data_IF_407504750876
#
_entry.id   IF_407504750876
#
_cell.length_a   1.000
_cell.length_b   1.000
_cell.length_c   1.000
_cell.angle_alpha   90.00
_cell.angle_beta   90.00
_cell.angle_gamma   90.00
#
_symmetry.space_group_name_H-M   'P 1'
#
loop_
_entity.id
_entity.type
_entity.pdbx_description
1 polymer ?
#
# COMPACT_ATOMS: atom_id res chain seq x y z
N UNK A 1 -35.17 1.12 -12.40
CA UNK A 1 -35.07 0.43 -13.63
C UNK A 1 -34.27 1.06 -14.02
N UNK A 2 -32.62 -0.01 -14.24
CA UNK A 2 -31.49 -0.17 -14.75
C UNK A 2 -31.50 0.20 -16.08
N UNK A 3 -30.29 1.32 -16.36
CA UNK A 3 -29.92 1.47 -17.86
C UNK A 3 -29.47 0.81 -18.59
N UNK A 4 -30.13 -0.13 -19.43
CA UNK A 4 -29.79 -0.97 -20.60
C UNK A 4 -28.68 -0.78 -21.23
N UNK A 5 -28.21 0.36 -21.64
CA UNK A 5 -27.10 1.05 -21.64
C UNK A 5 -25.28 1.20 -20.87
N UNK A 6 -25.77 0.84 -19.62
CA UNK A 6 -24.78 1.16 -18.66
C UNK A 6 -23.83 -0.27 -18.73
N UNK A 7 -22.88 -0.04 -18.89
CA UNK A 7 -21.66 -0.95 -19.26
C UNK A 7 -20.93 -1.15 -17.58
N UNK A 8 -20.61 -0.22 -16.94
CA UNK A 8 -20.05 -0.22 -15.49
C UNK A 8 -21.24 -0.82 -14.45
N UNK A 9 -20.86 -1.90 -13.55
CA UNK A 9 -22.12 -2.11 -12.69
C UNK A 9 -21.37 -2.31 -10.64
N UNK A 10 -19.54 -2.76 -11.21
CA UNK A 10 -19.32 -2.41 -10.23
C UNK A 10 -17.79 -2.44 -9.38
N UNK A 11 -17.76 -1.53 -8.36
CA UNK A 11 -16.76 -0.58 -8.18
C UNK A 11 -16.69 -1.59 -6.47
N UNK A 12 -15.27 -1.42 -6.17
CA UNK A 12 -14.85 -1.97 -4.88
C UNK A 12 -13.71 -1.27 -4.57
N UNK A 13 -14.38 -0.25 -3.83
CA UNK A 13 -13.69 0.74 -2.67
C UNK A 13 -13.28 0.34 -1.81
N UNK A 14 -11.44 0.52 -1.33
CA UNK A 14 -11.07 -0.44 -0.56
C UNK A 14 -11.12 -2.13 -0.71
N UNK A 15 -10.71 -2.35 -1.66
CA UNK A 15 -10.33 -3.19 -1.83
C UNK A 15 -9.20 -3.90 -1.45
N UNK A 16 -8.95 -5.15 -0.68
CA UNK A 16 -7.66 -6.31 -0.16
C UNK A 16 -7.32 -6.90 -1.23
N UNK A 17 -5.99 -6.33 -1.39
CA UNK A 17 -5.58 -6.51 -3.04
C UNK A 17 -4.69 -8.11 -2.79
N UNK A 18 -4.83 -8.89 -1.68
CA UNK A 18 -4.48 -9.98 -1.18
C UNK A 18 -5.18 -10.90 -2.00
N UNK A 19 -6.29 -11.11 -2.07
CA UNK A 19 -7.57 -12.19 -2.70
C UNK A 19 -7.52 -11.65 -4.00
N UNK A 20 -7.85 -12.28 -4.85
CA UNK A 20 -8.42 -12.19 -6.38
C UNK A 20 -9.85 -12.53 -6.19
N UNK A 21 -10.32 -11.95 -7.31
CA UNK A 21 -12.04 -12.48 -7.47
C UNK A 21 -12.74 -14.07 -7.29
N UNK A 22 -11.40 -14.54 -8.16
CA UNK A 22 -11.72 -16.15 -8.33
C UNK A 22 -11.05 -16.52 -6.73
N UNK A 23 -10.63 -16.28 -6.18
CA UNK A 23 -10.49 -17.13 -4.82
C UNK A 23 -11.57 -17.21 -3.78
N UNK A 24 -11.52 -17.96 -3.43
CA UNK A 24 -12.25 -18.88 -2.58
C UNK A 24 -12.98 -18.10 -1.27
N UNK A 25 -11.67 -16.89 -0.69
CA UNK A 25 -11.85 -16.05 0.35
C UNK A 25 -12.24 -15.19 0.29
N UNK A 26 -12.47 -14.45 -1.16
CA UNK A 26 -12.88 -13.42 -1.30
C UNK A 26 -14.48 -13.14 -1.60
N UNK A 27 -14.82 -12.05 -0.96
CA UNK A 27 -16.56 -11.91 -0.82
C UNK A 27 -17.11 -11.33 -2.07
N UNK A 28 -17.17 -12.50 -2.83
CA UNK A 28 -17.78 -12.01 -4.00
C UNK A 28 -19.16 -12.05 -4.06
N UNK A 29 -20.12 -12.29 -3.09
CA UNK A 29 -21.73 -11.93 -2.72
C UNK A 29 -22.22 -10.90 -3.54
N UNK A 30 -21.59 -9.21 -3.27
CA UNK A 30 -22.30 -8.29 -3.68
C UNK A 30 -21.51 -8.04 -5.29
N UNK A 31 -20.47 -8.49 -5.54
CA UNK A 31 -20.12 -8.61 -7.15
C UNK A 31 -21.18 -9.19 -8.09
N UNK A 32 -21.41 -10.43 -7.74
CA UNK A 32 -21.96 -11.69 -8.22
C UNK A 32 -23.82 -10.74 -8.33
N UNK A 33 -24.36 -10.25 -7.07
CA UNK A 33 -25.83 -9.27 -6.88
C UNK A 33 -25.73 -8.53 -8.35
N UNK A 34 -24.59 -7.49 -8.04
CA UNK A 34 -24.77 -6.70 -9.61
C UNK A 34 -24.73 -7.00 -10.98
N UNK A 35 -24.14 -8.04 -10.92
CA UNK A 35 -23.66 -9.03 -12.11
C UNK A 35 -25.29 -9.46 -12.82
N UNK A 36 -25.98 -10.31 -11.91
CA UNK A 36 -27.42 -10.89 -11.95
C UNK A 36 -28.24 -9.46 -12.33
N UNK A 37 -27.54 -8.57 -11.85
CA UNK A 37 -28.94 -7.77 -11.91
C UNK A 37 -28.74 -6.24 -13.19
N UNK A 38 -27.62 -6.54 -14.00
CA UNK A 38 -27.16 -6.08 -14.47
C UNK A 38 -27.97 -6.62 -16.13
N UNK A 39 -28.39 -6.06 -17.02
CA UNK A 39 -28.84 -6.21 -18.21
C UNK A 39 -27.83 -5.72 -19.47
N UNK A 40 -27.02 -6.79 -20.34
CA UNK A 40 -26.25 -6.29 -21.04
C UNK A 40 -25.07 -6.33 -20.73
N UNK A 41 -24.32 -7.30 -19.85
CA UNK A 41 -22.80 -7.45 -19.32
C UNK A 41 -22.26 -6.39 -18.26
N UNK A 42 -21.60 -7.22 -17.17
CA UNK A 42 -20.24 -6.58 -16.20
C UNK A 42 -19.37 -6.12 -17.09
N UNK A 43 -19.26 -4.98 -16.68
CA UNK A 43 -17.91 -3.65 -16.69
C UNK A 43 -17.17 -3.72 -15.22
N UNK A 44 -16.13 -3.90 -15.07
CA UNK A 44 -16.04 -3.79 -14.06
C UNK A 44 -15.02 -2.26 -13.65
N UNK A 45 -15.00 -1.78 -12.74
CA UNK A 45 -13.84 -1.04 -12.33
C UNK A 45 -12.99 -1.03 -11.59
N UNK A 46 -11.96 -1.14 -11.73
CA UNK A 46 -10.70 -1.42 -11.18
C UNK A 46 -9.64 -0.56 -10.55
N UNK A 47 -8.97 -0.88 -9.20
CA UNK A 47 -8.77 0.56 -8.60
C UNK A 47 -6.99 0.10 -8.15
N UNK A 48 -6.45 -0.57 -8.97
CA UNK A 48 -4.90 -0.92 -8.69
C UNK A 48 -3.87 0.15 -8.30
N UNK A 49 -4.09 1.41 -9.24
CA UNK A 49 -3.46 2.61 -8.92
C UNK A 49 -4.21 3.85 -8.67
N UNK A 50 -5.51 3.59 -7.56
CA UNK A 50 -5.61 4.23 -7.07
C UNK A 50 -5.40 4.55 -5.33
N UNK A 51 -5.03 5.77 -5.03
CA UNK A 51 -4.67 6.17 -3.67
C UNK A 51 -5.65 6.24 -2.67
N UNK A 52 -6.61 6.20 -2.57
CA UNK A 52 -7.85 6.87 -1.55
C UNK A 52 -7.50 5.51 -0.81
N UNK A 53 -7.59 4.21 -1.01
CA UNK A 53 -7.55 3.37 -0.29
C UNK A 53 -6.64 1.99 -0.54
N UNK A 54 -5.57 2.15 -0.97
CA UNK A 54 -4.29 1.12 -1.22
C UNK A 54 -2.80 1.91 -0.01
N UNK A 55 -2.22 0.91 0.18
CA UNK A 55 -1.30 1.65 0.83
C UNK A 55 -0.10 2.24 -0.17
N UNK A 56 0.68 3.23 0.64
CA UNK A 56 1.29 4.53 0.39
C UNK A 56 2.84 3.85 -0.12
N UNK A 57 3.79 2.73 0.50
CA UNK A 57 4.35 1.65 -0.44
C UNK A 57 4.27 0.54 -0.78
N UNK A 58 3.41 0.09 -1.92
CA UNK A 58 2.85 -0.82 -2.79
C UNK A 58 3.46 -1.80 -3.35
N UNK A 59 3.61 -3.22 -3.30
CA UNK A 59 3.79 -4.02 -4.04
C UNK A 59 2.96 -4.41 -5.64
N UNK A 60 3.88 -4.88 -6.38
CA UNK A 60 2.96 -5.30 -7.48
C UNK A 60 1.74 -6.12 -7.11
N UNK A 61 0.90 -6.09 -7.54
CA UNK A 61 -0.39 -6.67 -7.21
C UNK A 61 -0.75 -8.12 -7.75
N UNK A 62 0.21 -8.69 -8.65
CA UNK A 62 0.20 -9.67 -9.36
C UNK A 62 -0.54 -11.00 -9.10
N UNK A 63 -0.81 -11.49 -8.28
CA UNK A 63 -1.36 -12.40 -7.60
C UNK A 63 -3.02 -12.18 -7.80
N UNK A 64 -3.51 -11.09 -7.62
CA UNK A 64 -4.46 -10.69 -7.50
C UNK A 64 -5.23 -10.29 -8.84
N UNK A 65 -3.93 -9.40 -9.91
CA UNK A 65 -4.56 -9.59 -11.25
C UNK A 65 -4.31 -11.15 -12.30
N UNK A 66 -4.14 -11.78 -11.41
CA UNK A 66 -3.81 -13.55 -12.23
C UNK A 66 -5.34 -13.94 -11.95
N UNK A 67 -5.56 -13.58 -10.50
CA UNK A 67 -6.96 -14.31 -10.03
C UNK A 67 -7.96 -13.30 -11.00
N UNK A 68 -8.14 -12.11 -10.76
CA UNK A 68 -9.22 -12.00 -11.65
C UNK A 68 -9.35 -11.78 -12.85
N UNK A 69 -8.30 -12.46 -13.52
CA UNK A 69 -8.30 -12.50 -15.02
C UNK A 69 -9.16 -14.18 -15.36
N UNK A 70 -9.06 -14.39 -14.01
CA UNK A 70 -9.43 -16.02 -14.22
C UNK A 70 -11.03 -15.74 -14.22
N UNK A 71 -11.56 -14.73 -13.24
CA UNK A 71 -12.56 -14.84 -12.68
C UNK A 71 -13.82 -13.92 -14.24
N UNK A 72 -12.41 -12.86 -14.49
CA UNK A 72 -13.21 -12.38 -16.09
C UNK A 72 -13.20 -13.25 -16.99
N UNK A 73 -12.84 -13.93 -17.11
CA UNK A 73 -12.72 -15.37 -18.26
C UNK A 73 -13.46 -16.33 -18.04
N UNK A 74 -13.94 -16.60 -16.73
CA UNK A 74 -14.90 -17.42 -16.50
C UNK A 74 -16.06 -17.18 -16.55
N UNK A 75 -16.70 -15.90 -16.29
CA UNK A 75 -17.80 -14.82 -16.42
C UNK A 75 -18.03 -14.09 -17.63
N UNK A 76 -17.37 -14.26 -18.85
CA UNK A 76 -17.56 -13.61 -19.80
C UNK A 76 -17.52 -11.93 -19.75
N UNK A 77 -16.80 -11.48 -18.85
CA UNK A 77 -16.18 -9.90 -18.22
C UNK A 77 -15.56 -9.61 -19.82
N UNK A 78 -15.88 -8.66 -20.28
CA UNK A 78 -15.65 -8.27 -21.76
C UNK A 78 -15.06 -6.72 -21.67
N UNK A 79 -15.30 -6.26 -20.74
CA UNK A 79 -15.17 -4.88 -20.50
C UNK A 79 -14.34 -4.69 -19.21
N UNK A 80 -13.63 -4.08 -18.73
CA UNK A 80 -13.05 -3.18 -17.78
C UNK A 80 -12.52 -1.64 -17.51
N UNK A 81 -13.08 -0.97 -16.79
CA UNK A 81 -12.64 0.58 -16.57
C UNK A 81 -11.45 0.20 -15.36
N UNK A 82 -10.05 1.11 -16.03
CA UNK A 82 -9.00 1.09 -14.63
C UNK A 82 -9.08 2.84 -14.73
N UNK A 83 -9.30 2.80 -13.13
CA UNK A 83 -8.98 4.18 -12.90
C UNK A 83 -7.78 4.72 -12.13
N UNK A 84 -7.14 5.59 -12.81
CA UNK A 84 -5.79 5.87 -12.45
C UNK A 84 -6.12 7.35 -12.06
N UNK A 85 -5.62 7.58 -10.86
CA UNK A 85 -5.08 9.18 -10.31
C UNK A 85 -4.10 9.35 -10.63
N UNK A 86 -4.16 10.70 -11.53
CA UNK A 86 -2.80 10.60 -12.37
C UNK A 86 -1.82 11.94 -12.13
N UNK A 87 -2.03 12.10 -10.35
CA UNK A 87 -1.58 13.43 -9.82
C UNK A 87 -0.83 13.03 -8.78
N UNK A 88 0.46 13.45 -8.64
CA UNK A 88 1.33 13.53 -7.66
C UNK A 88 2.04 12.00 -7.28
N UNK A 89 1.32 11.19 -7.25
CA UNK A 89 1.98 9.73 -7.28
C UNK A 89 2.35 8.64 -7.64
N UNK A 90 2.14 8.99 -9.15
CA UNK A 90 2.17 8.23 -10.47
C UNK A 90 3.15 7.32 -10.52
N UNK A 91 4.62 7.19 -10.23
CA UNK A 91 5.67 6.57 -10.40
C UNK A 91 5.69 5.51 -9.56
N UNK A 92 5.11 5.57 -7.85
CA UNK A 92 4.83 4.53 -7.22
C UNK A 92 3.29 3.28 -7.29
N UNK A 93 2.60 3.91 -7.87
CA UNK A 93 1.74 3.02 -8.56
C UNK A 93 1.62 3.20 -10.47
N UNK A 94 2.46 3.54 -11.27
CA UNK A 94 2.37 3.15 -12.56
C UNK A 94 2.97 1.61 -13.19
N UNK A 95 3.61 0.72 -12.16
CA UNK A 95 3.78 -0.36 -12.27
C UNK A 95 2.80 -1.13 -12.63
N UNK A 96 1.64 -1.15 -11.40
CA UNK A 96 0.59 -2.02 -11.35
C UNK A 96 -0.65 -1.40 -12.13
N UNK A 97 -0.64 -0.30 -12.81
CA UNK A 97 -1.49 0.05 -14.20
C UNK A 97 -1.22 -0.88 -15.02
N UNK A 98 0.50 -0.67 -15.48
CA UNK A 98 1.00 -1.14 -16.70
C UNK A 98 0.67 -2.90 -16.66
N UNK A 99 1.15 -3.33 -15.34
CA UNK A 99 0.98 -4.76 -15.50
C UNK A 99 -0.52 -5.49 -15.52
N UNK A 100 -1.68 -4.27 -14.65
CA UNK A 100 -3.03 -5.00 -14.55
C UNK A 100 -3.70 -4.70 -15.86
N UNK A 101 -3.63 -3.53 -16.35
CA UNK A 101 -3.62 -3.30 -18.43
C UNK A 101 -2.92 -4.44 -19.41
N UNK A 102 -1.93 -4.71 -18.82
CA UNK A 102 -1.30 -6.04 -19.88
C UNK A 102 -1.48 -7.60 -19.18
N UNK A 103 -1.97 -7.63 -18.23
CA UNK A 103 -2.66 -8.86 -17.65
C UNK A 103 -4.32 -9.09 -18.29
N UNK A 104 -5.16 -8.19 -18.35
CA UNK A 104 -6.28 -8.21 -18.69
C UNK A 104 -6.12 -8.70 -20.32
N UNK A 105 -5.43 -7.59 -21.16
CA UNK A 105 -5.22 -7.67 -22.41
C UNK A 105 -4.88 -8.91 -23.14
N UNK A 106 -4.10 -9.61 -22.56
CA UNK A 106 -3.12 -10.79 -23.12
C UNK A 106 -3.75 -11.77 -22.15
N UNK A 107 -4.49 -13.03 -22.21
CA UNK A 107 -4.78 -14.06 -21.54
C UNK A 107 -3.21 -14.71 -21.33
N UNK A 108 -2.23 -15.12 -21.80
CA UNK A 108 -0.85 -15.47 -21.83
C UNK A 108 0.19 -14.74 -20.80
N UNK A 109 -0.16 -13.54 -20.85
CA UNK A 109 0.81 -12.52 -20.18
C UNK A 109 0.88 -13.29 -18.47
N UNK A 110 2.35 -13.40 -18.52
CA UNK A 110 2.75 -13.79 -17.01
C UNK A 110 3.31 -12.59 -16.40
N UNK A 111 2.53 -12.08 -15.52
CA UNK A 111 2.80 -10.34 -14.48
C UNK A 111 3.79 -10.66 -13.66
N UNK A 112 4.35 -11.79 -13.20
CA UNK A 112 5.68 -12.19 -12.60
C UNK A 112 7.13 -12.08 -13.53
N UNK A 113 6.87 -12.66 -14.69
CA UNK A 113 8.29 -12.86 -15.60
C UNK A 113 8.42 -11.02 -16.38
N UNK A 114 7.19 -10.48 -16.06
CA UNK A 114 7.43 -8.76 -16.97
C UNK A 114 8.00 -8.02 -15.38
N UNK A 115 7.69 -8.72 -14.12
CA UNK A 115 8.19 -7.64 -13.07
C UNK A 115 9.95 -7.92 -13.70
N UNK A 116 10.46 -9.46 -13.72
CA UNK A 116 11.85 -9.31 -13.81
C UNK A 116 12.83 -8.65 -14.93
N UNK A 117 11.41 -8.71 -16.33
CA UNK A 117 11.89 -7.82 -17.76
C UNK A 117 12.09 -6.21 -17.42
N UNK A 118 11.20 -5.61 -16.62
CA UNK A 118 11.28 -4.42 -16.09
C UNK A 118 12.26 -3.92 -14.73
N UNK A 119 12.53 -5.23 -14.33
CA UNK A 119 13.82 -4.74 -13.30
C UNK A 119 15.02 -4.95 -13.86
N UNK A 120 15.09 -5.42 -15.22
CA UNK A 120 16.46 -5.68 -16.01
C UNK A 120 16.17 -4.56 -16.59
N UNK A 121 15.57 -4.09 -17.57
CA UNK A 121 15.48 -2.94 -18.64
C UNK A 121 15.73 -1.71 -18.21
N UNK A 122 14.46 -1.68 -17.10
CA UNK A 122 14.43 -0.13 -16.34
C UNK A 122 15.45 0.05 -15.28
N UNK A 123 16.24 -0.87 -14.57
CA UNK A 123 17.19 -0.15 -13.84
C UNK A 123 18.62 -0.65 -13.94
N UNK A 124 18.69 -1.74 -15.39
CA UNK A 124 19.61 -1.73 -15.83
C UNK A 124 20.77 -2.87 -15.69
N UNK A 125 21.20 -3.46 -16.41
CA UNK A 125 21.54 -4.96 -16.32
C UNK A 125 22.53 -5.56 -14.70
N UNK A 126 23.14 -3.75 -13.96
CA UNK A 126 23.69 -4.59 -12.78
C UNK A 126 22.82 -4.12 -11.60
N UNK A 127 22.27 -3.51 -11.48
CA UNK A 127 20.98 -2.75 -10.46
C UNK A 127 19.91 -3.63 -10.86
N UNK A 128 19.40 -4.07 -12.10
CA UNK A 128 18.25 -4.32 -12.23
C UNK A 128 17.73 -6.34 -11.87
N UNK A 129 18.63 -6.83 -11.47
CA UNK A 129 18.16 -8.24 -11.07
C UNK A 129 18.00 -7.93 -9.33
N UNK A 130 19.10 -6.88 -8.59
CA UNK A 130 18.24 -6.92 -7.07
C UNK A 130 16.69 -6.41 -7.16
N UNK A 131 16.34 -5.32 -8.12
CA UNK A 131 15.30 -4.84 -8.09
C UNK A 131 13.56 -4.98 -8.07
N UNK A 132 14.46 -6.59 -9.42
CA UNK A 132 13.52 -7.42 -10.01
C UNK A 132 13.15 -8.40 -8.46
N UNK A 133 14.04 -8.31 -8.15
CA UNK A 133 13.67 -9.76 -6.89
C UNK A 133 13.14 -8.79 -5.77
N UNK A 134 13.33 -8.05 -5.71
CA UNK A 134 12.71 -6.89 -4.11
C UNK A 134 11.64 -6.75 -4.96
N UNK A 135 10.88 -6.60 -6.01
CA UNK A 135 9.31 -6.52 -6.55
C UNK A 135 8.63 -8.04 -6.51
N UNK A 136 9.58 -8.90 -7.01
CA UNK A 136 8.72 -10.21 -6.87
C UNK A 136 8.91 -10.54 -5.60
N UNK A 137 9.38 -10.15 -4.10
CA UNK A 137 9.20 -10.54 -2.82
C UNK A 137 7.91 -9.76 -2.78
N UNK A 138 7.76 -8.44 -2.69
CA UNK A 138 6.88 -7.51 -2.17
C UNK A 138 4.98 -8.25 -3.48
N UNK A 139 5.46 -8.94 -4.48
CA UNK A 139 4.77 -9.52 -5.42
C UNK A 139 4.15 -10.52 -4.40
N UNK A 140 4.61 -11.14 -4.42
CA UNK A 140 4.42 -12.55 -3.49
C UNK A 140 4.02 -12.43 -2.16
N UNK A 141 4.60 -11.24 -1.00
CA UNK A 141 3.78 -11.08 0.15
C UNK A 141 2.73 -9.69 -0.02
N UNK A 142 2.05 -9.60 -0.39
CA UNK A 142 0.94 -8.35 -0.38
C UNK A 142 0.88 -7.73 0.82
N UNK A 143 0.69 -8.69 1.79
CA UNK A 143 0.60 -8.76 2.89
C UNK A 143 0.81 -7.22 3.37
N UNK A 144 2.64 -7.25 3.15
CA UNK A 144 3.62 -6.67 3.69
C UNK A 144 3.20 -5.07 3.31
N UNK A 145 3.13 -4.73 2.46
CA UNK A 145 2.21 -3.36 1.35
C UNK A 145 1.65 -2.80 2.94
N UNK A 146 -0.20 -3.43 3.06
CA UNK A 146 -1.09 -3.39 4.18
C UNK A 146 -0.49 -3.20 5.41
N UNK A 147 0.71 -3.91 5.69
CA UNK A 147 0.55 -3.85 7.31
C UNK A 147 1.75 -3.13 7.62
N UNK A 148 2.67 -2.68 6.11
CA UNK A 148 3.27 -1.15 6.54
C UNK A 148 2.63 -0.18 6.83
N UNK A 149 1.03 -0.07 5.84
CA UNK A 149 0.54 1.25 6.28
C UNK A 149 0.05 1.37 7.54
N UNK A 150 -0.73 -0.31 8.09
CA UNK A 150 -1.47 0.27 9.16
C UNK A 150 -1.18 -0.85 10.78
N UNK A 151 0.04 -1.90 10.51
CA UNK A 151 0.64 -2.71 11.81
C UNK A 151 1.63 -3.88 11.37
N UNK A 152 2.29 -3.36 11.64
CA UNK A 152 3.87 -3.83 10.96
C UNK A 152 4.09 -5.42 12.30
N UNK A 153 4.66 -6.46 11.86
CA UNK A 153 5.15 -7.31 13.15
C UNK A 153 6.35 -7.66 12.64
N UNK A 154 6.72 -8.18 14.21
CA UNK A 154 8.18 -8.46 14.14
C UNK A 154 9.02 -9.73 12.98
N UNK A 155 8.54 -10.61 12.11
CA UNK A 155 8.72 -11.14 11.07
C UNK A 155 8.58 -10.03 9.93
N UNK A 156 7.83 -9.46 9.63
CA UNK A 156 7.80 -8.48 8.58
C UNK A 156 9.22 -7.14 9.04
N UNK A 157 9.34 -6.76 10.07
CA UNK A 157 10.13 -6.04 10.27
C UNK A 157 11.46 -6.59 9.74
N UNK A 158 11.82 -7.89 10.44
CA UNK A 158 12.73 -8.70 9.85
C UNK A 158 13.00 -9.08 8.11
N UNK A 159 12.19 -8.97 7.64
CA UNK A 159 11.99 -9.14 5.93
C UNK A 159 12.64 -7.89 5.37
N UNK A 160 11.78 -6.20 6.32
CA UNK A 160 12.11 -5.73 5.54
C UNK A 160 13.74 -4.87 5.59
N UNK A 161 14.16 -5.37 6.75
CA UNK A 161 15.59 -5.73 7.38
C UNK A 161 16.69 -5.85 6.53
N UNK A 162 15.78 -7.45 5.82
CA UNK A 162 16.64 -8.08 5.10
C UNK A 162 16.31 -7.65 3.73
N UNK A 163 15.68 -7.07 3.25
CA UNK A 163 15.58 -6.38 2.06
C UNK A 163 16.51 -5.26 1.76
N UNK A 164 16.28 -4.65 2.63
CA UNK A 164 17.58 -3.25 2.50
C UNK A 164 18.61 -3.77 2.11
N UNK A 165 19.50 -5.07 3.02
CA UNK A 165 20.98 -5.47 3.16
C UNK A 165 20.69 -6.22 1.28
N UNK A 166 20.20 -7.52 1.09
CA UNK A 166 20.14 -8.02 0.39
C UNK A 166 19.30 -7.33 -0.98
N UNK A 167 18.90 -6.28 -1.02
CA UNK A 167 17.99 -5.83 -2.90
C UNK A 167 18.48 -4.46 -2.86
N UNK A 168 18.07 -3.58 -1.56
CA UNK A 168 18.08 -2.00 -1.81
C UNK A 168 19.46 -1.56 -1.76
N UNK A 169 20.42 -1.98 -0.52
CA UNK A 169 22.09 -1.46 -0.82
C UNK A 169 22.58 -1.88 -1.61
N UNK A 170 23.11 -3.13 -2.62
CA UNK A 170 23.42 -3.60 -3.58
C UNK A 170 22.97 -3.00 -4.70
N UNK A 171 21.82 -2.93 -4.66
CA UNK A 171 21.24 -2.34 -6.29
C UNK A 171 21.87 -0.60 -6.03
N UNK A 172 21.53 -0.03 -4.76
CA UNK A 172 22.26 1.14 -4.68
C UNK A 172 23.51 1.91 -5.62
N UNK A 173 24.64 0.49 -4.33
CA UNK A 173 25.99 -0.06 -5.07
C UNK A 173 26.09 -0.02 -7.24
N UNK A 174 25.61 -0.97 -6.89
CA UNK A 174 25.65 -1.27 -8.66
C UNK A 174 24.95 -0.10 -9.45
N UNK A 175 24.27 0.89 -9.15
CA UNK A 175 23.43 1.70 -9.86
C UNK A 175 24.50 3.24 -10.11
N UNK A 176 25.75 2.99 -9.03
CA UNK A 176 26.12 4.31 -8.63
C UNK A 176 27.50 5.01 -10.03
N UNK A 177 27.70 3.71 -10.99
CA UNK A 177 28.21 4.17 -12.34
C UNK A 177 27.06 5.12 -12.88
N UNK A 178 25.59 5.22 -13.52
CA UNK A 178 24.70 6.20 -14.23
C UNK A 178 23.63 6.45 -13.72
N UNK A 179 23.98 7.68 -13.59
CA UNK A 179 22.86 8.57 -12.73
C UNK A 179 21.42 8.00 -13.33
N UNK A 180 21.35 7.56 -14.39
CA UNK A 180 19.71 7.60 -14.69
C UNK A 180 19.42 6.19 -13.73
N UNK A 181 19.86 5.29 -13.74
CA UNK A 181 20.17 3.75 -12.70
C UNK A 181 20.01 4.60 -11.72
N UNK A 182 20.78 5.35 -10.88
CA UNK A 182 20.90 5.85 -9.77
C UNK A 182 19.27 6.52 -9.24
N UNK A 183 19.34 7.14 -10.10
CA UNK A 183 17.80 8.16 -9.86
C UNK A 183 16.91 6.97 -9.81
N UNK A 184 16.44 6.16 -10.54
CA UNK A 184 15.16 5.23 -10.46
C UNK A 184 15.71 4.35 -9.05
N UNK A 185 16.40 3.51 -9.06
CA UNK A 185 16.75 2.93 -7.68
C UNK A 185 16.28 3.56 -6.19
N UNK A 186 17.00 4.88 -6.47
CA UNK A 186 16.96 5.83 -5.66
C UNK A 186 15.74 6.13 -5.24
N UNK A 187 14.24 6.23 -5.89
CA UNK A 187 12.99 6.04 -5.54
C UNK A 187 12.83 4.57 -4.97
N UNK A 188 12.67 3.76 -5.37
CA UNK A 188 12.82 2.68 -4.48
C UNK A 188 13.42 2.51 -3.15
N UNK A 189 14.31 2.94 -3.44
CA UNK A 189 15.13 2.95 -1.79
C UNK A 189 14.45 3.63 -0.86
N UNK A 190 13.53 5.19 -1.06
CA UNK A 190 13.19 6.12 -0.36
C UNK A 190 11.97 5.02 0.18
N UNK A 191 11.21 4.97 -0.80
CA UNK A 191 9.83 3.92 -0.20
C UNK A 191 10.37 3.03 0.44
N UNK A 192 11.65 2.50 0.63
CA UNK A 192 11.80 0.99 1.64
C UNK A 192 11.96 2.01 2.77
N UNK A 193 13.28 2.86 2.73
CA UNK A 193 13.22 3.46 4.08
C UNK A 193 11.81 4.14 5.02
N UNK A 194 11.08 4.53 3.41
CA UNK A 194 9.59 5.30 4.44
C UNK A 194 9.48 4.15 5.35
N UNK A 195 8.84 2.46 4.54
CA UNK A 195 8.23 1.20 4.89
C UNK A 195 8.95 0.87 6.34
N UNK A 196 10.41 0.93 6.41
CA UNK A 196 11.02 0.47 7.64
C UNK A 196 10.30 1.58 8.71
N UNK A 197 11.00 3.55 8.29
CA UNK A 197 10.32 4.54 9.32
C UNK A 197 8.80 3.76 10.05
N UNK A 198 7.64 3.45 9.18
CA UNK A 198 6.41 3.53 9.49
C UNK A 198 6.78 1.91 10.41
N UNK A 199 7.15 0.88 9.97
CA UNK A 199 7.27 -0.91 10.67
C UNK A 199 7.95 0.34 12.19
N UNK A 200 8.99 0.88 12.25
CA UNK A 200 9.53 1.27 13.51
C UNK A 200 8.40 2.16 14.53
N UNK A 201 7.25 2.92 13.84
CA UNK A 201 6.69 3.25 14.90
C UNK A 201 5.94 2.21 15.21
N UNK A 202 5.31 1.50 14.33
CA UNK A 202 4.40 0.18 15.04
C UNK A 202 5.06 -0.25 16.21
N UNK A 203 6.50 -0.84 16.05
CA UNK A 203 7.13 -1.71 17.04
C UNK A 203 7.04 -0.40 18.32
N UNK A 204 7.18 0.77 18.46
CA UNK A 204 6.79 1.61 19.24
C UNK A 204 5.51 1.30 19.70
N UNK A 205 4.59 1.69 19.21
CA UNK A 205 3.25 0.92 19.33
C UNK A 205 3.03 0.06 20.42
N UNK A 206 3.69 -1.24 19.75
CA UNK A 206 3.38 -2.22 20.26
C UNK A 206 4.09 -2.65 22.07
N UNK A 207 4.90 -1.55 22.24
CA UNK A 207 6.20 -1.46 23.04
C UNK A 207 5.11 -1.03 24.46
N UNK A 208 4.44 0.44 23.62
CA UNK A 208 3.96 1.25 24.80
C UNK A 208 2.48 0.40 25.49
N UNK A 209 1.82 -0.25 24.25
CA UNK A 209 0.92 -1.35 25.13
C UNK A 209 0.56 -2.37 25.60
N UNK A 210 2.24 -2.83 25.77
CA UNK A 210 2.93 -4.34 25.77
C UNK A 210 3.52 -3.38 27.84
N UNK A 211 4.26 -2.30 28.13
CA UNK A 211 4.04 -2.01 29.27
C UNK A 211 3.07 -1.48 29.93
N UNK A 212 2.07 -0.84 29.00
CA UNK A 212 0.64 -0.74 30.03
C UNK A 212 -0.06 -1.73 30.69
N UNK A 213 0.14 -3.06 29.81
CA UNK A 213 -0.44 -3.87 30.10
C UNK A 213 0.20 -4.43 31.48
N UNK A 214 1.95 -4.40 31.54
CA UNK A 214 2.32 -4.79 32.69
C UNK A 214 2.31 -3.65 33.93
N UNK A 215 1.39 -2.71 33.35
CA UNK A 215 1.02 -1.57 34.80
C UNK A 215 2.42 -0.52 35.16
N UNK A 216 3.41 -0.90 33.97
CA UNK A 216 4.40 0.09 33.59
C UNK A 216 4.20 1.53 33.23
N UNK A 217 3.54 2.33 33.51
CA UNK A 217 3.07 3.45 32.90
C UNK A 217 3.90 4.55 32.78
N UNK A 218 4.65 4.50 33.55
CA UNK A 218 6.39 5.42 33.95
C UNK A 218 7.00 5.14 32.59
N UNK A 219 7.46 4.03 32.36
CA UNK A 219 8.23 3.33 31.40
C UNK A 219 7.59 3.77 29.79
N UNK A 220 5.87 3.62 30.06
CA UNK A 220 5.47 3.45 28.70
C UNK A 220 5.33 5.09 27.89
N UNK A 221 5.10 6.03 29.34
CA UNK A 221 5.35 7.24 29.19
C UNK A 221 7.19 7.94 28.38
N UNK A 222 8.08 7.14 28.72
CA UNK A 222 8.91 7.08 28.31
C UNK A 222 9.36 6.93 26.69
N UNK A 223 8.69 6.02 26.63
CA UNK A 223 8.15 5.16 24.82
C UNK A 223 7.76 5.75 24.17
N UNK A 224 6.20 6.61 24.98
CA UNK A 224 5.83 7.23 24.12
C UNK A 224 6.24 8.79 23.22
N UNK A 225 7.02 9.47 24.40
CA UNK A 225 7.85 10.43 24.10
C UNK A 225 9.01 10.08 22.61
N UNK A 226 9.55 9.09 22.64
CA UNK A 226 10.18 8.23 21.61
C UNK A 226 9.57 7.99 20.19
N UNK A 227 8.29 7.78 20.71
CA UNK A 227 6.84 7.58 19.15
C UNK A 227 6.65 8.47 18.85
N UNK A 228 6.59 9.53 19.87
CA UNK A 228 6.06 11.28 18.87
C UNK A 228 7.01 11.56 18.18
N UNK A 229 8.42 11.57 18.62
CA UNK A 229 9.42 12.22 17.74
C UNK A 229 9.45 11.22 16.00
N UNK A 230 9.70 10.10 16.85
CA UNK A 230 9.62 8.74 15.61
C UNK A 230 8.13 9.26 14.66
N UNK A 231 7.11 9.13 14.98
CA UNK A 231 5.75 9.69 13.93
C UNK A 231 6.22 11.25 13.78
N UNK A 232 6.76 12.22 14.16
CA UNK A 232 6.77 13.42 13.56
C UNK A 232 8.42 13.45 12.41
N UNK A 233 9.00 12.32 12.62
CA UNK A 233 9.83 11.79 11.28
C UNK A 233 9.73 11.36 10.30
N UNK A 234 7.94 10.78 10.44
CA UNK A 234 7.62 9.99 9.53
C UNK A 234 7.19 10.70 8.69
N UNK A 235 6.07 11.82 9.32
CA UNK A 235 5.27 12.96 8.50
C UNK A 235 6.26 13.39 7.54
N UNK A 236 7.07 14.40 8.40
CA UNK A 236 8.60 15.36 7.92
C UNK A 236 9.01 14.08 6.29
N UNK A 237 9.42 13.04 6.33
CA UNK A 237 9.73 12.28 5.74
C UNK A 237 8.70 11.94 4.28
N UNK A 238 7.12 11.47 4.58
CA UNK A 238 6.25 12.42 3.90
C UNK A 238 6.28 13.15 3.25
N UNK A 239 6.25 14.65 3.90
CA UNK A 239 6.74 15.72 3.18
C UNK A 239 7.83 15.82 2.45
N UNK A 240 8.55 15.69 2.55
CA UNK A 240 10.14 15.47 1.46
C UNK A 240 9.76 14.73 0.50
N UNK A 241 9.09 13.42 0.66
CA UNK A 241 8.93 12.58 -0.45
C UNK A 241 8.28 13.61 -1.61
N UNK A 242 6.54 14.03 -0.77
CA UNK A 242 5.86 14.61 -1.69
C UNK A 242 6.95 15.93 -2.94
N UNK A 243 7.32 16.69 -1.87
CA UNK A 243 8.10 17.66 -2.54
C UNK A 243 9.25 17.40 -3.26
N UNK A 244 9.88 16.39 -3.17
CA UNK A 244 10.45 15.87 -4.22
C UNK A 244 10.15 15.82 -5.38
N UNK A 245 8.99 15.80 -5.68
CA UNK A 245 8.05 16.06 -6.76
C UNK A 245 8.25 14.65 -8.38
N UNK A 246 8.92 13.94 -7.81
CA UNK A 246 9.12 12.53 -8.28
C UNK A 246 8.06 11.67 -7.93
N UNK A 247 7.02 11.77 -8.07
CA UNK A 247 5.86 10.73 -8.39
C UNK A 247 5.43 9.65 -7.17
N UNK A 248 6.04 10.02 -5.83
CA UNK A 248 6.04 9.23 -4.83
C UNK A 248 5.05 9.17 -3.90
N UNK A 249 4.80 10.53 -3.53
CA UNK A 249 3.95 11.11 -2.63
C UNK A 249 2.93 12.15 -3.16
N UNK A 250 1.75 12.64 -2.77
CA UNK A 250 1.09 13.49 -3.18
C UNK A 250 1.26 14.19 -1.81
N UNK A 251 1.36 15.82 -2.31
CA UNK A 251 1.59 16.91 -1.11
C UNK A 251 -0.24 16.92 -0.26
N UNK A 252 -1.19 16.92 -0.82
CA UNK A 252 -2.36 17.41 -0.73
C UNK A 252 -3.13 16.32 0.57
N UNK A 253 -2.15 14.87 0.43
CA UNK A 253 -2.73 13.92 0.97
C UNK A 253 -2.12 13.80 2.24
N UNK A 254 -1.15 14.11 2.37
CA UNK A 254 -0.21 14.10 4.08
C UNK A 254 -1.03 14.94 5.12
N UNK A 255 -1.06 16.07 4.93
CA UNK A 255 -1.98 16.78 6.03
C UNK A 255 -3.19 16.29 6.47
N UNK A 256 -4.18 15.16 5.50
CA UNK A 256 -5.03 14.27 6.00
C UNK A 256 -4.93 12.71 6.28
N UNK A 257 -5.21 11.95 5.35
CA UNK A 257 -5.51 10.65 5.96
C UNK A 257 -4.00 10.02 6.17
N UNK A 258 -2.93 10.48 5.70
CA UNK A 258 -1.41 10.15 6.00
C UNK A 258 -1.29 10.64 7.54
N UNK A 259 -1.73 11.77 7.79
CA UNK A 259 -1.35 12.46 9.40
C UNK A 259 -2.10 11.49 10.10
N UNK A 260 -3.72 11.33 9.93
CA UNK A 260 -4.49 10.66 10.49
C UNK A 260 -3.94 8.89 10.97
N UNK A 261 -3.66 8.07 10.10
CA UNK A 261 -2.55 6.91 10.09
C UNK A 261 -1.40 6.80 10.64
N UNK A 262 -0.65 8.16 10.86
CA UNK A 262 0.65 8.19 11.11
C UNK A 262 0.51 8.65 12.96
N UNK A 263 -0.05 9.49 12.92
CA UNK A 263 -0.46 10.25 14.00
C UNK A 263 -1.03 10.41 15.50
N UNK A 264 -2.27 9.62 14.53
CA UNK A 264 -3.39 9.91 15.54
C UNK A 264 -3.66 8.90 16.76
N UNK A 265 -2.79 8.07 16.89
CA UNK A 265 -2.86 7.21 17.94
C UNK A 265 -2.07 7.34 19.39
N UNK A 266 -1.00 8.45 19.10
CA UNK A 266 -0.33 8.79 19.80
C UNK A 266 -1.31 9.52 20.95
N UNK A 267 -2.05 10.51 20.65
CA UNK A 267 -2.85 11.03 21.76
C UNK A 267 -3.33 10.30 22.32
N UNK A 268 -4.28 9.47 21.70
CA UNK A 268 -5.11 8.11 22.08
C UNK A 268 -4.28 7.75 23.52
N UNK A 269 -3.25 7.12 23.05
CA UNK A 269 -1.81 6.55 23.98
C UNK A 269 -1.56 7.59 25.30
N UNK A 270 -1.39 9.04 25.41
CA UNK A 270 -1.12 9.75 26.47
C UNK A 270 -2.42 9.91 26.76
N UNK A 271 -3.53 9.49 26.42
CA UNK A 271 -4.96 9.37 27.66
C UNK A 271 -4.79 8.33 27.80
N UNK A 272 -4.68 7.23 27.42
CA UNK A 272 -4.36 5.84 28.54
C UNK A 272 -3.94 5.65 29.30
N UNK A 273 -2.69 6.22 28.84
CA UNK A 273 -1.23 6.20 30.26
C UNK A 273 -1.55 7.09 31.49
N UNK A 274 -2.31 8.47 30.84
CA UNK A 274 -2.90 9.02 32.05
C UNK A 274 -4.02 8.44 32.50
N UNK A 275 -4.67 7.92 32.29
CA UNK A 275 -5.98 6.80 33.27
C UNK A 275 -5.06 5.70 33.57
N UNK A 276 -4.04 5.28 33.53
CA UNK A 276 -3.93 3.88 34.03
C UNK A 276 -4.87 2.82 32.96
N UNK A 277 -4.97 3.05 31.89
CA UNK A 277 -5.83 1.85 30.99
C UNK A 277 -5.16 1.12 30.70
N UNK A 278 -5.32 -0.73 31.26
CA UNK A 278 -4.30 -1.28 30.60
C UNK A 278 -4.94 -2.07 29.33
N UNK A 279 -6.36 -1.50 29.29
CA UNK A 279 -7.06 -2.45 27.76
C UNK A 279 -6.19 -2.24 26.69
N UNK A 280 -6.57 -2.58 25.60
CA UNK A 280 -5.47 -3.09 24.45
C UNK A 280 -6.22 -1.70 23.25
N UNK A 281 -5.79 -1.38 22.71
CA UNK A 281 -6.25 -0.25 21.65
C UNK A 281 -6.87 -1.36 20.82
N UNK A 282 -8.06 -0.40 19.95
CA UNK A 282 -8.32 -1.60 19.04
C UNK A 282 -8.06 -0.65 17.66
N UNK A 283 -6.97 -1.10 16.81
CA UNK A 283 -6.45 -0.82 15.98
C UNK A 283 -7.05 -1.38 14.74
N UNK A 284 -7.87 -1.99 14.56
CA UNK A 284 -9.54 -1.91 13.67
C UNK A 284 -10.71 -1.14 13.86
N UNK A 285 -10.27 0.17 15.00
CA UNK A 285 -11.01 1.43 15.02
C UNK A 285 -10.87 2.01 13.37
N UNK A 286 -11.62 2.09 12.41
CA UNK A 286 -12.08 2.33 11.22
C UNK A 286 -12.42 3.52 11.67
N UNK A 287 -11.58 4.60 10.97
CA UNK A 287 -12.04 5.95 10.97
C UNK A 287 -13.24 6.40 10.25
N UNK A 288 -14.11 7.02 10.64
CA UNK A 288 -15.39 7.46 10.18
C UNK A 288 -15.03 8.04 8.69
N UNK A 289 -16.00 7.59 7.58
CA UNK A 289 -15.72 8.11 6.42
C UNK A 289 -15.42 9.93 6.27
N UNK A 290 -16.14 10.55 7.51
CA UNK A 290 -16.24 12.13 8.14
C UNK A 290 -14.84 12.30 9.03
N UNK A 291 -14.37 11.20 9.37
CA UNK A 291 -12.65 11.50 10.35
C UNK A 291 -12.33 11.80 8.95
N UNK A 292 -12.54 10.88 7.98
CA UNK A 292 -11.52 10.95 7.02
C UNK A 292 -11.37 12.20 6.01
N UNK A 293 -12.36 13.17 6.16
CA UNK A 293 -12.61 14.09 5.07
C UNK A 293 -11.59 15.66 5.97
N UNK A 294 -11.04 15.99 5.10
CA UNK A 294 -9.92 17.56 5.29
C UNK A 294 -10.65 18.16 6.42
N UNK A 295 -10.22 19.01 7.30
CA UNK A 295 -11.24 19.88 8.07
C UNK A 295 -12.05 20.80 7.47
N UNK A 296 -11.68 21.33 6.35
CA UNK A 296 -12.65 22.39 4.93
C UNK A 296 -13.26 21.59 4.65
N UNK A 297 -14.12 20.49 4.29
CA UNK A 297 -15.19 19.92 4.12
C UNK A 297 -16.00 19.99 4.82
N UNK A 298 -15.50 19.25 6.12
CA UNK A 298 -16.46 19.30 7.54
C UNK A 298 -17.20 20.06 8.24
N UNK A 299 -17.40 21.44 7.53
CA UNK A 299 -18.02 22.60 7.56
C UNK A 299 -19.72 22.88 7.43
#
# INVERSE_FOLDING_TARGET
>A
MINERLRIIWAQWGRYHAVGYDDSTYDNRNLESWRKAAKGGLSICQYYPDNFAEPWVMGPFTRAMVSDRRYFNKHDVSAMYMLIYPKGYWWNHSLNAYLGGRTYYDQSYDPYADIRDYGLNYYGKDAGPFIADYYQAWAKNIELSYHVRDDTNNEERAILAAQQKNFIEPAIAAAKGNKVYAYRVNKVAKLHGLAMNMAEGHRLRDVIETLRKAGKFEDAAKVLEKARVQTDGILENFYALADMNQGLIERAEVGGFIKLGVKNWITEEEKRIAAQDTSPINPAKKFSETEMLPADVVK
#
